data_IF_653050888091
#
_entry.id   IF_653050888091
#
_cell.length_a   1.000
_cell.length_b   1.000
_cell.length_c   1.000
_cell.angle_alpha   90.00
_cell.angle_beta   90.00
_cell.angle_gamma   90.00
#
_symmetry.space_group_name_H-M   'P 1'
#
loop_
_entity.id
_entity.type
_entity.pdbx_description
1 polymer ?
#
# COMPACT_ATOMS: atom_id res chain seq x y z
N UNK A 1 3.03 2.96 -31.85
CA UNK A 1 3.46 2.85 -31.12
C UNK A 1 2.74 2.55 -29.27
N UNK A 2 1.87 2.43 -28.62
CA UNK A 2 1.67 2.26 -27.74
C UNK A 2 2.84 1.60 -27.00
N UNK A 3 3.62 2.37 -26.01
CA UNK A 3 4.38 1.78 -25.05
C UNK A 3 3.13 1.85 -24.16
N UNK A 4 2.96 0.41 -23.67
CA UNK A 4 1.87 0.09 -22.69
C UNK A 4 2.96 0.45 -21.20
N UNK A 5 2.62 0.76 -20.55
CA UNK A 5 2.98 1.51 -18.99
C UNK A 5 3.51 0.13 -18.53
N UNK A 6 5.07 -0.25 -18.52
CA UNK A 6 5.14 -1.95 -17.81
C UNK A 6 4.36 -1.98 -16.46
N UNK A 7 4.10 -3.09 -16.84
CA UNK A 7 3.19 -3.21 -15.21
C UNK A 7 3.85 -3.66 -14.29
N UNK A 8 3.78 -2.33 -13.91
CA UNK A 8 4.04 -2.54 -12.13
C UNK A 8 3.63 -3.37 -11.21
N UNK A 9 4.29 -4.13 -10.39
CA UNK A 9 3.97 -5.27 -9.49
C UNK A 9 5.08 -4.78 -8.38
N UNK A 10 4.11 -4.77 -7.19
CA UNK A 10 4.82 -4.51 -5.96
C UNK A 10 4.99 -6.18 -5.04
N UNK A 11 6.14 -6.07 -5.02
CA UNK A 11 6.77 -7.47 -4.50
C UNK A 11 6.79 -7.37 -2.73
N UNK A 12 5.78 -8.34 -1.85
CA UNK A 12 5.84 -8.19 -0.09
C UNK A 12 6.05 -9.34 0.18
N UNK A 13 6.45 -9.63 1.41
CA UNK A 13 6.14 -11.04 2.19
C UNK A 13 5.35 -10.73 2.79
N UNK A 14 4.17 -11.50 2.74
CA UNK A 14 3.03 -11.55 3.10
C UNK A 14 2.65 -11.97 4.57
N UNK A 15 1.62 -11.83 5.06
CA UNK A 15 1.93 -12.26 6.74
C UNK A 15 2.25 -13.76 7.25
N UNK A 16 2.16 -14.30 6.43
CA UNK A 16 2.41 -15.84 6.55
C UNK A 16 4.01 -16.03 6.51
N UNK A 17 4.75 -15.25 5.62
CA UNK A 17 6.07 -14.68 5.30
C UNK A 17 6.30 -15.26 3.68
N UNK A 18 5.20 -15.93 2.97
CA UNK A 18 5.61 -15.87 1.57
C UNK A 18 5.50 -14.62 0.52
N UNK A 19 6.33 -15.08 -0.84
CA UNK A 19 6.28 -13.96 -1.27
C UNK A 19 4.86 -13.76 -2.05
N UNK A 20 4.18 -12.30 -1.91
CA UNK A 20 3.09 -12.12 -3.04
C UNK A 20 3.33 -11.31 -3.47
N UNK A 21 2.67 -10.71 -4.84
CA UNK A 21 2.46 -9.44 -5.26
C UNK A 21 1.36 -8.89 -5.37
N UNK A 22 1.64 -7.75 -5.60
CA UNK A 22 0.34 -6.56 -6.06
C UNK A 22 0.19 -5.84 -7.49
N UNK A 23 -0.47 -6.49 -8.57
CA UNK A 23 -0.35 -5.35 -9.48
C UNK A 23 -0.56 -3.82 -9.35
N UNK A 24 -0.22 -3.13 -9.91
CA UNK A 24 -0.52 -1.77 -9.51
C UNK A 24 -1.61 -1.58 -10.43
N UNK A 25 -2.25 -1.87 -11.75
CA UNK A 25 -3.33 -1.84 -12.41
C UNK A 25 -4.65 -2.21 -11.32
N UNK A 26 -4.65 -2.83 -10.46
CA UNK A 26 -5.71 -4.00 -10.04
C UNK A 26 -6.16 -2.64 -8.47
N UNK A 27 -4.86 -1.90 -8.32
CA UNK A 27 -4.75 -1.41 -6.94
C UNK A 27 -6.13 -0.70 -6.44
N UNK A 28 -6.78 -0.08 -7.16
CA UNK A 28 -8.22 0.24 -7.00
C UNK A 28 -9.01 -0.25 -7.08
N UNK A 29 -9.18 -1.37 -6.78
CA UNK A 29 -10.16 -2.37 -6.47
C UNK A 29 -9.89 -3.24 -5.56
N UNK A 30 -8.28 -3.21 -4.41
CA UNK A 30 -8.61 -3.39 -3.16
C UNK A 30 -8.84 -2.71 -2.14
N UNK A 31 -9.34 -3.70 -1.10
CA UNK A 31 -10.55 -2.89 -0.20
C UNK A 31 -9.53 -2.10 0.85
N UNK A 32 -10.10 -1.06 1.16
CA UNK A 32 -8.85 0.07 2.65
C UNK A 32 -7.93 -0.75 3.38
N UNK A 33 -8.61 -1.57 4.11
CA UNK A 33 -7.80 -2.91 4.76
C UNK A 33 -6.04 -3.35 4.29
N UNK A 34 -6.77 -3.98 3.07
CA UNK A 34 -5.39 -4.19 2.25
C UNK A 34 -4.33 -3.04 1.86
N UNK A 35 -5.04 -1.69 1.65
CA UNK A 35 -4.20 -0.86 1.27
C UNK A 35 -3.31 -0.27 2.59
N UNK A 36 -3.93 -0.31 3.64
CA UNK A 36 -3.35 0.11 4.94
C UNK A 36 -2.45 -1.18 5.16
N UNK A 37 -2.53 -2.51 5.02
CA UNK A 37 -1.70 -3.82 5.26
C UNK A 37 -0.84 -3.46 4.14
N UNK A 38 -0.76 -2.94 3.32
CA UNK A 38 0.66 -3.11 2.02
C UNK A 38 1.79 -1.75 2.55
N UNK A 39 0.85 -0.94 2.77
CA UNK A 39 1.81 -0.04 3.43
C UNK A 39 2.58 -0.10 4.58
N UNK A 40 2.05 -0.58 5.47
CA UNK A 40 2.66 -1.42 6.34
C UNK A 40 3.90 -2.35 6.21
N UNK A 41 3.84 -3.13 5.21
CA UNK A 41 4.64 -4.16 4.93
C UNK A 41 5.73 -3.68 4.20
N UNK A 42 5.31 -2.56 3.16
CA UNK A 42 6.21 -1.84 2.84
C UNK A 42 6.86 -0.35 3.35
N UNK A 43 6.63 -0.16 4.60
CA UNK A 43 7.13 1.02 5.40
C UNK A 43 8.82 0.61 5.34
N UNK A 44 9.02 -0.21 5.87
CA UNK A 44 10.68 -0.78 5.62
C UNK A 44 11.56 -1.29 4.73
N UNK A 45 10.88 -1.17 3.58
CA UNK A 45 11.13 -1.56 2.15
C UNK A 45 11.76 -0.49 1.50
N UNK A 46 13.25 0.25 1.30
CA UNK A 46 13.31 1.03 0.60
C UNK A 46 13.91 1.79 -0.46
N UNK A 47 13.23 0.52 -1.67
CA UNK A 47 13.69 0.17 -2.95
C UNK A 47 12.85 1.49 -3.93
N UNK A 48 12.96 2.00 -5.01
CA UNK A 48 12.81 2.97 -5.22
C UNK A 48 11.13 2.54 -5.86
N UNK A 49 10.62 1.27 -6.65
CA UNK A 49 9.61 0.98 -6.88
C UNK A 49 8.83 0.78 -5.55
N UNK A 50 8.97 0.50 -4.16
CA UNK A 50 7.98 0.51 -3.48
C UNK A 50 8.06 2.02 -2.47
N UNK A 51 8.73 3.23 -3.09
CA UNK A 51 8.66 4.50 -2.43
C UNK A 51 7.42 5.05 -3.38
N UNK A 52 7.77 4.17 -5.09
CA UNK A 52 6.16 4.98 -6.01
C UNK A 52 5.09 4.29 -5.28
N UNK A 53 4.93 3.09 -5.08
CA UNK A 53 3.95 2.41 -4.62
C UNK A 53 3.41 2.48 -3.38
N UNK A 54 3.84 3.11 -2.13
CA UNK A 54 3.20 3.72 -1.17
C UNK A 54 2.62 5.12 -1.88
N UNK A 55 3.85 5.77 -2.25
CA UNK A 55 2.51 6.89 -3.03
C UNK A 55 1.88 6.89 -3.13
N UNK A 56 1.37 5.97 -3.89
CA UNK A 56 0.16 5.86 -5.07
C UNK A 56 -0.64 4.84 -3.58
N UNK A 57 -0.61 4.14 -2.98
CA UNK A 57 -1.54 3.56 -1.60
C UNK A 57 -1.78 5.11 -0.82
N UNK A 58 -0.88 5.75 -0.57
CA UNK A 58 -1.04 6.99 0.40
C UNK A 58 -2.02 7.86 -0.47
N UNK A 59 -2.08 8.21 -1.79
CA UNK A 59 -3.39 8.54 -2.59
C UNK A 59 -4.41 8.09 -2.72
N UNK A 60 -4.24 6.94 -2.64
CA UNK A 60 -5.92 6.08 -2.41
C UNK A 60 -6.39 6.27 -1.17
N UNK A 61 -5.77 5.88 0.00
CA UNK A 61 -6.16 5.71 1.25
C UNK A 61 -6.52 7.58 1.18
N UNK A 62 -6.19 8.38 0.91
CA UNK A 62 -6.42 9.72 0.76
C UNK A 62 -7.93 10.24 0.19
N UNK A 63 -7.73 9.66 -0.94
CA UNK A 63 -8.97 10.03 -2.08
C UNK A 63 -10.30 8.92 -1.13
N UNK A 64 -10.22 7.88 -0.05
CA UNK A 64 -10.99 6.81 0.14
C UNK A 64 -12.39 7.40 0.80
N UNK A 65 -13.33 6.82 0.31
CA UNK A 65 -15.26 7.50 0.86
C UNK A 65 -14.84 7.70 2.68
N UNK A 66 -14.30 6.35 3.32
CA UNK A 66 -14.23 6.31 4.87
C UNK A 66 -12.87 6.53 5.35
N UNK A 67 -12.87 7.70 5.00
CA UNK A 67 -11.88 8.79 5.89
C UNK A 67 -11.44 8.49 7.80
N UNK A 68 -13.10 8.25 7.99
CA UNK A 68 -13.06 8.25 9.23
C UNK A 68 -12.59 6.46 10.03
N UNK A 69 -12.71 5.62 9.33
CA UNK A 69 -12.45 4.57 9.41
C UNK A 69 -11.35 4.03 9.43
N UNK A 70 -10.10 4.98 8.69
CA UNK A 70 -8.66 4.95 8.14
C UNK A 70 -8.23 6.02 9.30
N UNK A 71 -8.71 6.86 9.84
CA UNK A 71 -8.22 7.74 11.12
C UNK A 71 -8.20 6.54 11.93
N UNK A 72 -8.86 6.05 12.43
CA UNK A 72 -8.73 5.48 13.34
C UNK A 72 -8.07 4.32 13.53
N UNK A 73 -7.94 3.35 12.40
CA UNK A 73 -6.77 2.46 11.95
C UNK A 73 -5.62 2.68 11.80
N UNK A 74 -5.55 4.29 11.68
CA UNK A 74 -4.03 4.35 11.37
C UNK A 74 -3.01 4.83 12.53
N UNK A 75 -4.33 5.78 13.63
CA UNK A 75 -3.66 5.79 14.92
C UNK A 75 -3.44 4.71 15.76
N UNK A 76 -3.90 3.23 15.54
CA UNK A 76 -3.65 2.19 16.37
C UNK A 76 -2.14 1.53 15.65
N UNK A 77 -2.02 2.01 14.20
CA UNK A 77 -0.94 1.33 13.79
C UNK A 77 0.39 2.44 14.13
N UNK A 78 -0.01 3.31 14.20
CA UNK A 78 1.41 4.55 14.96
C UNK A 78 1.35 3.87 16.29
N UNK A 79 0.60 3.79 17.33
CA UNK A 79 0.60 3.33 18.65
C UNK A 79 1.54 1.71 18.38
N UNK A 80 1.34 1.61 17.61
CA UNK A 80 1.73 -0.13 17.21
C UNK A 80 3.60 0.24 17.00
N UNK A 81 3.77 1.33 16.46
CA UNK A 81 5.26 1.94 16.40
C UNK A 81 5.58 1.99 14.62
N UNK A 82 4.56 1.51 13.93
CA UNK A 82 4.15 1.96 12.70
C UNK A 82 4.47 3.42 11.76
N UNK A 83 5.35 4.05 11.23
CA UNK A 83 5.21 4.98 10.66
C UNK A 83 4.49 5.54 9.60
N UNK A 84 3.56 5.74 9.60
CA UNK A 84 2.66 6.18 8.06
C UNK A 84 2.47 7.40 7.62
N UNK A 85 3.35 8.36 7.72
CA UNK A 85 3.81 9.60 7.43
C UNK A 85 3.94 8.98 6.30
#
# INVERSE_FOLDING_TARGET
>A
MIIEEPEYKMFFIDVFGDEAFQRMNDIHKVDIQSLLTYLVMTSNITTPENRRFCLKVRQLIRSHRDQEKLKSKRVKLEVLGYKLD
#
